data_IF_168904551561
#
_entry.id   IF_168904551561
#
_cell.length_a   1.000
_cell.length_b   1.000
_cell.length_c   1.000
_cell.angle_alpha   90.00
_cell.angle_beta   90.00
_cell.angle_gamma   90.00
#
_symmetry.space_group_name_H-M   'P 1'
#
loop_
_entity.id
_entity.type
_entity.pdbx_description
1 polymer ?
#
# COMPACT_ATOMS: atom_id res chain seq x y z
N UNK A 1 -13.10 3.62 -14.71
CA UNK A 1 -11.94 2.62 -13.98
C UNK A 1 -12.13 2.48 -12.40
N UNK A 2 -12.20 3.25 -11.65
CA UNK A 2 -12.45 3.79 -9.95
C UNK A 2 -13.73 3.12 -9.74
N UNK A 3 -14.98 2.60 -9.83
CA UNK A 3 -15.82 2.81 -10.14
C UNK A 3 -16.23 1.12 -9.28
N UNK A 4 -15.35 0.41 -9.61
CA UNK A 4 -15.76 -0.74 -8.70
C UNK A 4 -14.93 -0.52 -6.83
N UNK A 5 -14.50 0.58 -6.89
CA UNK A 5 -14.23 0.98 -5.00
C UNK A 5 -15.76 1.27 -4.76
N UNK A 6 -16.63 1.74 -5.74
CA UNK A 6 -18.06 2.62 -5.36
C UNK A 6 -18.94 1.91 -4.76
N UNK A 7 -19.06 0.61 -4.90
CA UNK A 7 -20.57 -0.38 -4.36
C UNK A 7 -19.89 -1.74 -3.78
N UNK A 8 -19.78 -1.16 -2.60
CA UNK A 8 -19.62 -2.39 -1.34
C UNK A 8 -20.62 -2.96 -1.11
N UNK A 9 -21.04 -4.45 -1.65
CA UNK A 9 -22.35 -5.06 -0.93
C UNK A 9 -22.14 -5.55 0.20
N UNK A 10 -23.06 -4.98 1.32
CA UNK A 10 -22.54 -6.09 2.96
C UNK A 10 -22.57 -7.49 3.07
N UNK A 11 -22.94 -7.70 1.80
CA UNK A 11 -23.10 -9.53 1.82
C UNK A 11 -21.63 -10.13 1.07
N UNK A 12 -20.60 -9.24 0.84
CA UNK A 12 -19.52 -10.27 0.52
C UNK A 12 -19.73 -10.45 -1.16
N UNK A 13 -20.47 -10.38 -1.97
CA UNK A 13 -20.59 -10.61 -3.18
C UNK A 13 -20.23 -9.73 -4.02
N UNK A 14 -19.08 -9.17 -3.57
CA UNK A 14 -18.40 -8.23 -4.97
C UNK A 14 -17.49 -9.13 -5.76
N UNK A 15 -17.56 -8.35 -7.33
CA UNK A 15 -16.65 -9.29 -8.25
C UNK A 15 -15.12 -8.36 -7.77
N UNK A 16 -14.06 -9.61 -8.29
CA UNK A 16 -12.91 -9.12 -7.66
C UNK A 16 -12.33 -7.76 -8.88
N UNK A 17 -12.05 -6.93 -8.11
CA UNK A 17 -11.86 -5.87 -9.28
C UNK A 17 -10.18 -5.86 -10.02
N UNK A 18 -10.26 -7.13 -10.69
CA UNK A 18 -8.73 -7.15 -11.55
C UNK A 18 -8.06 -5.82 -12.46
N UNK A 19 -8.90 -4.20 -12.28
CA UNK A 19 -8.02 -3.53 -12.65
C UNK A 19 -7.07 -2.91 -11.81
N UNK A 20 -7.59 -2.71 -10.28
CA UNK A 20 -6.88 -2.36 -9.64
C UNK A 20 -5.73 -3.22 -9.27
N UNK A 21 -6.41 -4.50 -9.01
CA UNK A 21 -5.14 -5.63 -8.76
C UNK A 21 -3.87 -5.37 -10.12
N UNK A 22 -3.95 -5.15 -11.45
CA UNK A 22 -3.23 -5.56 -12.22
C UNK A 22 -2.66 -4.00 -12.03
N UNK A 23 -3.28 -2.98 -11.73
CA UNK A 23 -2.23 -1.85 -11.80
C UNK A 23 -1.90 -2.11 -10.52
N UNK A 24 -1.69 -2.55 -9.42
CA UNK A 24 -1.43 -2.36 -7.92
C UNK A 24 0.30 -3.68 -8.38
N UNK A 25 0.21 -5.15 -9.04
CA UNK A 25 1.29 -5.45 -8.98
C UNK A 25 1.90 -5.08 -11.02
N UNK A 26 0.82 -4.67 -11.57
CA UNK A 26 1.94 -4.54 -13.51
C UNK A 26 2.39 -3.65 -13.21
N UNK A 27 2.29 -1.95 -12.37
CA UNK A 27 2.90 -1.04 -12.43
C UNK A 27 4.26 -1.15 -11.50
N UNK A 28 4.72 -1.64 -10.40
CA UNK A 28 5.37 -2.02 -9.95
C UNK A 28 6.42 -3.20 -10.67
N UNK A 29 5.77 -3.98 -11.50
CA UNK A 29 6.69 -5.23 -12.51
C UNK A 29 7.03 -4.28 -13.61
N UNK A 30 6.35 -3.21 -14.40
CA UNK A 30 6.32 -2.26 -15.27
C UNK A 30 8.37 -1.86 -15.08
N UNK A 31 8.19 -1.22 -13.32
CA UNK A 31 9.41 -0.23 -13.53
C UNK A 31 10.91 -1.14 -13.06
N UNK A 32 10.20 -2.47 -12.26
CA UNK A 32 11.50 -3.34 -11.76
C UNK A 32 12.08 -3.63 -13.34
N UNK A 33 11.17 -4.41 -14.46
CA UNK A 33 11.47 -4.89 -15.64
C UNK A 33 12.41 -3.62 -16.03
N UNK A 34 12.04 -2.33 -16.25
CA UNK A 34 12.38 -1.43 -17.19
C UNK A 34 13.75 -0.94 -16.35
N UNK A 35 14.17 -0.95 -14.64
CA UNK A 35 15.26 -0.58 -14.44
C UNK A 35 16.57 -1.85 -14.79
N UNK A 36 15.62 -3.32 -15.07
CA UNK A 36 16.64 -4.84 -15.28
C UNK A 36 17.21 -4.02 -16.76
N UNK A 37 16.30 -3.76 -17.71
CA UNK A 37 16.45 -3.62 -19.17
C UNK A 37 17.76 -2.33 -19.38
N UNK A 38 17.58 -1.40 -18.43
CA UNK A 38 18.22 -0.31 -18.47
C UNK A 38 19.59 -0.22 -18.01
N UNK A 39 19.46 -1.68 -17.25
CA UNK A 39 21.12 -1.91 -16.13
C UNK A 39 21.14 -0.89 -15.32
N UNK A 40 19.79 -0.30 -14.53
CA UNK A 40 20.80 0.83 -13.85
C UNK A 40 21.18 0.44 -12.61
N UNK A 41 22.46 0.82 -11.60
CA UNK A 41 22.37 0.66 -10.39
C UNK A 41 22.50 1.29 -10.07
N UNK A 42 21.69 1.54 -8.78
CA UNK A 42 21.57 2.04 -7.62
C UNK A 42 22.75 2.99 -6.80
N UNK A 43 22.96 3.75 -7.17
CA UNK A 43 24.53 4.24 -6.60
C UNK A 43 24.70 4.74 -5.12
N UNK A 44 23.19 4.50 -4.54
CA UNK A 44 23.19 5.45 -3.08
C UNK A 44 22.35 4.62 -1.87
N UNK A 45 22.68 3.53 -1.95
CA UNK A 45 21.91 2.22 -1.19
C UNK A 45 21.63 2.71 0.12
N UNK A 46 22.84 3.53 1.06
CA UNK A 46 22.55 4.39 2.29
C UNK A 46 21.33 4.86 2.45
N UNK A 47 21.06 5.76 1.23
CA UNK A 47 19.65 7.09 1.64
C UNK A 47 18.54 6.48 0.91
N UNK A 48 18.82 5.31 0.39
CA UNK A 48 17.33 4.34 -0.38
C UNK A 48 16.88 3.51 1.44
N UNK A 49 18.10 3.09 1.93
CA UNK A 49 17.70 2.49 3.35
C UNK A 49 17.31 3.01 4.23
N UNK A 50 17.88 4.58 4.50
CA UNK A 50 17.17 5.35 5.20
C UNK A 50 15.85 6.17 4.78
N UNK A 51 15.59 6.26 3.85
CA UNK A 51 14.14 6.54 3.08
C UNK A 51 13.28 5.13 3.14
N UNK A 52 13.51 4.01 3.14
CA UNK A 52 12.92 2.93 3.37
C UNK A 52 12.11 2.54 5.09
N UNK A 53 13.29 3.36 6.37
CA UNK A 53 13.22 3.44 7.39
C UNK A 53 11.96 4.55 7.70
N UNK A 54 12.11 5.57 7.58
CA UNK A 54 11.33 6.50 7.41
C UNK A 54 9.81 6.09 6.63
N UNK A 55 9.50 5.48 5.95
CA UNK A 55 8.52 5.11 5.13
C UNK A 55 8.17 4.04 5.99
N UNK A 56 8.66 2.93 6.18
CA UNK A 56 7.91 2.33 7.48
C UNK A 56 7.33 2.60 8.76
N UNK A 57 8.27 3.76 9.19
CA UNK A 57 7.75 4.62 10.36
C UNK A 57 6.53 5.07 10.38
N UNK A 58 6.20 6.07 8.86
CA UNK A 58 5.27 6.63 8.34
C UNK A 58 4.00 5.45 8.30
N UNK A 59 3.88 4.29 7.66
CA UNK A 59 3.16 3.54 7.78
C UNK A 59 2.76 2.81 9.31
N UNK A 60 3.54 2.24 9.99
CA UNK A 60 3.13 1.92 11.01
C UNK A 60 2.04 2.98 12.10
N UNK A 61 2.83 4.17 11.55
CA UNK A 61 1.82 5.17 12.39
C UNK A 61 0.12 5.35 11.85
N UNK A 62 0.45 5.42 10.63
CA UNK A 62 -1.20 5.47 9.65
C UNK A 62 -1.86 4.12 10.01
N UNK A 63 -0.89 2.87 10.54
CA UNK A 63 -1.64 1.45 10.79
C UNK A 63 -2.57 1.86 11.85
N UNK A 64 -1.82 2.43 13.18
CA UNK A 64 -2.57 2.60 14.49
C UNK A 64 -3.61 3.64 13.84
N UNK A 65 -3.46 4.82 12.86
CA UNK A 65 -4.79 5.75 13.38
C UNK A 65 -6.40 4.56 12.61
N UNK A 66 -5.94 3.44 11.11
CA UNK A 66 -6.43 3.23 11.17
C UNK A 66 -7.31 1.71 11.97
N UNK A 67 -6.69 1.17 12.90
CA UNK A 67 -6.78 0.32 13.48
C UNK A 67 -7.77 1.35 15.01
N UNK A 68 -7.34 2.31 15.16
CA UNK A 68 -8.25 3.31 15.99
C UNK A 68 -9.30 3.74 16.05
N UNK A 69 -9.40 4.24 14.39
CA UNK A 69 -10.28 4.45 13.73
C UNK A 69 -11.67 3.28 13.61
N UNK A 70 -10.97 2.08 13.61
CA UNK A 70 -11.99 0.92 13.49
C UNK A 70 -12.34 0.38 14.69
N UNK A 71 -12.16 0.60 15.91
CA UNK A 71 -11.99 0.10 17.15
C UNK A 71 -13.29 1.08 17.83
N UNK A 72 -13.35 2.48 17.45
CA UNK A 72 -14.30 3.28 17.67
C UNK A 72 -15.73 2.99 16.92
N UNK A 73 -15.13 2.51 15.44
CA UNK A 73 -16.69 2.14 14.56
C UNK A 73 -17.27 0.90 15.60
N UNK A 74 -16.23 0.00 15.66
CA UNK A 74 -17.32 -1.13 16.60
C UNK A 74 -17.61 -1.35 17.92
N UNK A 75 -17.05 -0.27 18.44
CA UNK A 75 -17.95 -0.08 19.94
C UNK A 75 -19.50 1.07 19.38
N UNK A 76 -19.41 1.25 17.83
CA UNK A 76 -20.75 1.88 17.91
C UNK A 76 -22.49 0.87 17.66
N UNK A 77 -21.69 -0.18 17.31
CA UNK A 77 -22.58 -1.64 17.24
C UNK A 77 -23.72 -1.82 16.16
N UNK A 78 -23.44 -0.32 15.33
CA UNK A 78 -24.58 -0.55 14.04
C UNK A 78 -24.34 -1.85 12.78
N UNK A 79 -25.07 -1.74 12.42
CA UNK A 79 -25.40 -3.00 11.08
C UNK A 79 -24.69 -2.09 10.06
N UNK A 80 -24.97 -1.24 9.79
CA UNK A 80 -24.32 -0.31 8.99
C UNK A 80 -23.27 0.01 8.97
N UNK A 81 -22.18 -0.07 10.16
CA UNK A 81 -20.92 -0.06 10.06
C UNK A 81 -19.93 -1.29 9.25
N UNK A 82 -20.52 -2.55 9.21
CA UNK A 82 -19.91 -3.96 8.99
C UNK A 82 -19.45 -3.32 7.34
N UNK A 83 -20.04 -2.66 6.62
CA UNK A 83 -19.33 -2.27 5.28
C UNK A 83 -17.83 -1.24 5.53
N UNK A 84 -17.85 -0.78 6.35
CA UNK A 84 -16.70 0.31 6.78
C UNK A 84 -15.59 -0.15 7.34
N UNK A 85 -16.26 -1.31 8.53
CA UNK A 85 -15.19 -2.20 9.23
C UNK A 85 -14.32 -2.64 7.85
N UNK A 86 -15.09 -3.32 7.06
CA UNK A 86 -14.39 -3.90 5.93
C UNK A 86 -13.22 -3.38 5.07
N UNK A 87 -13.67 -2.08 4.54
CA UNK A 87 -12.38 -0.53 4.25
C UNK A 87 -11.74 -0.80 4.94
N UNK A 88 -11.63 -0.57 6.46
CA UNK A 88 -10.83 -0.25 7.19
C UNK A 88 -9.89 -1.49 7.46
N UNK A 89 -10.52 -2.73 7.58
CA UNK A 89 -9.53 -3.74 7.45
C UNK A 89 -8.68 -3.84 6.20
N UNK A 90 -9.22 -3.62 4.72
CA UNK A 90 -8.77 -3.66 3.55
C UNK A 90 -7.66 -2.41 3.49
N UNK A 91 -7.77 -1.39 4.23
CA UNK A 91 -6.80 -0.47 4.65
C UNK A 91 -5.71 -0.92 5.00
N UNK A 92 -6.24 -1.66 6.47
CA UNK A 92 -5.44 -1.69 7.58
C UNK A 92 -4.34 -2.91 6.42
N UNK A 93 -4.78 -3.80 5.72
CA UNK A 93 -3.65 -4.71 5.15
C UNK A 93 -3.29 -3.95 4.23
N UNK A 94 -3.49 -3.43 2.87
CA UNK A 94 -2.72 -2.95 1.98
C UNK A 94 -1.34 -2.54 3.31
N UNK A 95 -1.70 -1.25 3.98
CA UNK A 95 -0.52 -0.76 5.33
C UNK A 95 0.24 -1.52 5.59
N UNK A 96 -0.04 -2.98 6.35
CA UNK A 96 0.81 -4.26 6.34
C UNK A 96 1.40 -4.77 5.23
N UNK A 97 0.81 -4.66 4.34
CA UNK A 97 1.54 -5.08 3.21
C UNK A 97 2.92 -4.44 2.62
N UNK A 98 2.06 -3.25 2.57
CA UNK A 98 3.69 -2.27 2.28
C UNK A 98 4.37 -2.00 3.14
N UNK A 99 4.18 -2.12 4.61
CA UNK A 99 5.34 -2.69 5.45
C UNK A 99 6.40 -3.91 4.79
N UNK A 100 5.88 -5.15 4.87
CA UNK A 100 6.50 -5.88 5.01
C UNK A 100 6.96 -5.82 3.00
N UNK A 101 6.57 -5.41 2.27
CA UNK A 101 7.37 -4.60 0.77
C UNK A 101 8.39 -4.30 1.31
N UNK A 102 8.39 -3.02 2.13
CA UNK A 102 9.73 -2.23 2.45
C UNK A 102 10.79 -2.38 2.87
N UNK A 103 10.24 -4.07 4.00
CA UNK A 103 11.35 -4.77 4.75
C UNK A 103 12.02 -5.22 3.60
N UNK A 104 11.17 -6.34 2.74
CA UNK A 104 12.10 -6.80 1.48
C UNK A 104 12.83 -6.27 0.91
N UNK A 105 12.90 -5.00 0.59
CA UNK A 105 13.22 -4.31 -0.36
C UNK A 105 14.41 -3.44 0.46
N UNK A 106 14.42 -3.14 1.38
CA UNK A 106 15.28 -2.71 2.73
C UNK A 106 16.56 -4.36 2.36
N UNK A 107 16.24 -5.28 2.91
CA UNK A 107 17.22 -5.87 2.97
C UNK A 107 17.78 -6.35 1.38
N UNK A 108 17.10 -6.22 0.30
CA UNK A 108 17.49 -6.38 -1.14
C UNK A 108 18.55 -5.06 -0.99
N UNK A 109 17.96 -3.88 -0.84
CA UNK A 109 19.31 -2.72 -1.22
C UNK A 109 20.71 -2.65 0.44
N UNK A 110 20.07 -3.19 1.40
CA UNK A 110 21.16 -3.90 2.22
C UNK A 110 22.47 -5.07 1.46
N UNK A 111 21.56 -5.86 0.91
CA UNK A 111 22.39 -6.97 0.48
C UNK A 111 23.32 -6.44 -0.88
N UNK A 112 22.69 -5.61 -1.88
CA UNK A 112 23.21 -4.50 -2.82
C UNK A 112 24.68 -3.78 -2.37
N UNK A 113 24.33 -3.11 -1.15
CA UNK A 113 25.17 -2.09 -0.49
C UNK A 113 26.52 -3.21 -0.15
N UNK A 114 26.65 -4.04 0.40
CA UNK A 114 27.24 -5.03 0.80
C UNK A 114 28.17 -5.98 -0.11
N UNK A 115 27.95 -5.85 -1.56
CA UNK A 115 27.79 -6.49 -2.27
C UNK A 115 29.30 -5.97 -3.16
N UNK A 116 30.55 -6.32 -2.95
CA UNK A 116 31.85 -5.56 -3.93
C UNK A 116 31.47 -5.78 -5.55
N UNK A 117 31.53 -4.21 -5.81
CA UNK A 117 31.02 -4.47 -6.90
C UNK A 117 31.92 -4.24 -8.17
N UNK A 118 33.28 -4.00 -7.53
CA UNK A 118 34.82 -3.48 -8.49
C UNK A 118 35.20 -4.40 -9.72
N UNK A 119 34.95 -6.08 -8.70
CA UNK A 119 35.84 -6.98 -10.07
C UNK A 119 34.30 -8.30 -10.45
N UNK A 120 33.34 -7.75 -11.08
CA UNK A 120 32.11 -8.03 -11.61
C UNK A 120 32.28 -9.59 -12.25
N UNK A 121 32.09 -11.20 -11.59
CA UNK A 121 31.23 -11.56 -12.81
C UNK A 121 30.32 -11.61 -12.90
N UNK A 122 29.71 -12.29 -14.84
CA UNK A 122 28.47 -11.67 -15.33
C UNK A 122 27.54 -11.89 -14.50
N UNK A 123 27.89 -12.97 -13.87
CA UNK A 123 26.15 -13.50 -12.47
C UNK A 123 26.61 -12.46 -11.24
N UNK A 124 26.90 -12.00 -10.62
CA UNK A 124 27.59 -11.07 -9.75
C UNK A 124 26.70 -9.62 -10.40
N UNK A 125 27.06 -9.02 -11.33
CA UNK A 125 26.25 -7.64 -12.27
C UNK A 125 24.65 -8.03 -12.28
N UNK A 126 23.97 -9.08 -12.93
CA UNK A 126 22.92 -9.46 -13.20
C UNK A 126 21.89 -9.52 -11.64
N UNK A 127 22.78 -9.87 -10.31
CA UNK A 127 21.98 -10.10 -9.02
C UNK A 127 22.20 -8.91 -8.89
N UNK A 128 22.98 -8.17 -8.78
CA UNK A 128 23.22 -6.12 -8.25
C UNK A 128 21.83 -5.50 -8.99
N UNK A 129 22.12 -5.40 -10.21
CA UNK A 129 20.80 -5.04 -11.12
C UNK A 129 19.27 -5.24 -10.81
N UNK A 130 18.88 -6.44 -10.37
CA UNK A 130 18.38 -7.44 -9.68
C UNK A 130 17.45 -6.92 -8.61
N UNK A 131 18.46 -6.66 -7.46
CA UNK A 131 18.49 -6.64 -6.25
C UNK A 131 18.62 -4.56 -5.86
N UNK A 132 19.06 -3.73 -7.13
CA UNK A 132 18.74 -2.67 -7.19
C UNK A 132 17.68 -2.28 -7.92
N UNK A 133 16.77 -2.99 -8.93
CA UNK A 133 15.73 -2.42 -9.10
C UNK A 133 14.28 -3.03 -8.24
N UNK A 134 14.56 -3.55 -7.37
CA UNK A 134 13.77 -3.78 -5.85
C UNK A 134 12.92 -2.67 -5.01
N UNK A 135 14.24 -1.56 -4.61
CA UNK A 135 14.04 -0.68 -3.93
C UNK A 135 12.92 -0.04 -4.77
N UNK A 136 13.12 1.22 -5.88
CA UNK A 136 12.16 2.15 -7.26
C UNK A 136 10.52 0.70 -7.06
N UNK A 137 10.49 -0.25 -7.37
CA UNK A 137 9.61 -1.60 -7.47
C UNK A 137 8.71 -0.98 -6.25
N UNK A 138 9.38 -1.64 -5.37
CA UNK A 138 8.68 -1.62 -3.61
C UNK A 138 7.94 0.04 -3.44
N UNK A 139 9.02 1.54 -3.81
CA UNK A 139 8.41 2.54 -3.99
C UNK A 139 7.20 2.34 -4.40
N UNK A 140 7.05 2.09 -5.76
CA UNK A 140 5.87 2.49 -6.72
C UNK A 140 4.60 1.27 -6.24
N UNK A 141 5.23 0.18 -5.63
CA UNK A 141 3.86 -0.50 -4.49
C UNK A 141 3.29 0.09 -3.77
N UNK A 142 4.17 0.70 -2.63
CA UNK A 142 3.73 1.54 -1.49
C UNK A 142 2.73 2.78 -1.94
N UNK A 143 3.35 3.52 -2.99
CA UNK A 143 2.96 4.58 -3.38
C UNK A 143 1.41 3.81 -4.16
N UNK A 144 1.16 3.23 -4.87
CA UNK A 144 0.10 3.01 -5.22
C UNK A 144 -0.82 2.03 -3.77
N UNK A 145 -0.47 1.40 -3.09
CA UNK A 145 -0.89 1.42 -2.13
C UNK A 145 -1.54 2.01 -1.01
N UNK A 146 -0.98 3.14 -0.95
CA UNK A 146 -1.30 4.89 -0.06
C UNK A 146 -2.57 5.34 -0.80
N UNK A 147 -2.37 5.39 -2.20
CA UNK A 147 -3.77 5.89 -2.99
C UNK A 147 -4.68 5.34 -2.93
N UNK A 148 -4.79 3.95 -2.97
CA UNK A 148 -5.63 3.14 -2.63
C UNK A 148 -6.30 3.22 -1.09
N UNK A 149 -5.23 3.54 0.39
CA UNK A 149 -5.84 3.09 1.09
C UNK A 149 -6.02 4.66 1.09
N UNK A 150 -5.75 6.07 1.06
CA UNK A 150 -6.84 6.97 0.84
C UNK A 150 -7.64 7.18 0.15
N UNK A 151 -7.89 6.56 -1.33
CA UNK A 151 -9.40 6.33 -1.65
C UNK A 151 -11.01 5.70 -0.73
N UNK A 152 -10.00 4.48 -0.08
CA UNK A 152 -10.79 3.45 1.07
C UNK A 152 -11.50 4.69 2.02
N UNK A 153 -10.46 5.46 2.81
CA UNK A 153 -10.42 6.70 3.79
C UNK A 153 -11.62 7.40 3.41
N UNK A 154 -11.57 8.00 1.95
CA UNK A 154 -12.30 9.02 1.86
C UNK A 154 -13.72 8.46 1.63
N UNK A 155 -13.78 7.37 1.17
CA UNK A 155 -14.84 6.69 1.09
C UNK A 155 -16.24 6.47 2.20
N UNK A 156 -15.06 5.91 3.13
CA UNK A 156 -15.28 5.86 4.73
C UNK A 156 -15.84 7.38 5.28
N UNK A 157 -15.36 8.52 5.16
CA UNK A 157 -15.46 9.50 5.38
C UNK A 157 -16.81 10.12 5.17
N UNK A 158 -16.82 10.33 3.73
CA UNK A 158 -18.17 10.90 3.03
C UNK A 158 -19.21 10.50 3.06
N UNK A 159 -19.04 8.85 3.61
CA UNK A 159 -20.04 8.03 3.97
C UNK A 159 -21.14 8.42 5.28
N UNK A 160 -20.06 7.93 6.09
CA UNK A 160 -19.77 9.32 7.35
C UNK A 160 -20.64 10.20 7.90
N UNK A 161 -20.32 11.12 7.12
CA UNK A 161 -20.97 12.50 7.22
C UNK A 161 -22.52 12.36 6.29
N UNK A 162 -22.55 11.56 5.76
CA UNK A 162 -24.15 11.47 5.11
C UNK A 162 -25.33 10.69 6.36
N UNK A 163 -24.53 9.72 6.55
CA UNK A 163 -25.15 9.07 7.79
C UNK A 163 -25.88 9.92 8.62
N UNK A 164 -24.52 10.91 9.00
CA UNK A 164 -24.81 11.72 10.46
C UNK A 164 -25.68 13.08 10.25
N UNK A 165 -25.61 13.22 8.82
CA UNK A 165 -26.56 14.17 8.35
C UNK A 165 -28.21 13.93 8.23
N UNK A 166 -28.31 12.43 7.85
CA UNK A 166 -29.62 11.70 7.80
C UNK A 166 -30.16 11.55 9.44
N UNK A 167 -29.55 11.17 10.52
CA UNK A 167 -29.93 11.10 11.59
C UNK A 167 -30.29 12.06 12.43
N UNK A 168 -29.44 13.57 12.01
CA UNK A 168 -29.30 14.75 12.83
C UNK A 168 -31.05 14.78 12.23
N UNK A 169 -31.20 14.66 10.88
CA UNK A 169 -32.62 15.24 10.61
C UNK A 169 -33.64 14.27 10.88
N UNK A 170 -34.08 13.01 11.24
CA UNK A 170 -35.00 12.28 11.86
C UNK A 170 -35.27 12.11 13.15
N UNK A 171 -34.13 12.91 14.15
CA UNK A 171 -34.58 13.73 15.18
C UNK A 171 -35.45 14.43 15.37
N UNK A 172 -35.89 15.21 14.12
CA UNK A 172 -36.49 16.69 13.66
C UNK A 172 -38.22 16.55 13.38
N UNK A 173 -38.24 15.25 13.00
CA UNK A 173 -39.74 14.57 12.93
C UNK A 173 -40.20 13.67 13.82
#
# INVERSE_FOLDING_TARGET
MLSGLRRRSTNGAEKPDWGARVALFGIPAVVATALIATQTIANEAEMMLAAAALLVGALLAGFAQVAAWRERILTRGRKVDAVRIRALNEAGALILMSIHVSVGAAVAVFILALMDTEDVEPLTHWIAVTLGAAGPAALAYVALSLIFVANLLWDGFVNEEADNTRENLSDFE
#
